data_IF_488407280153
#
_entry.id   IF_488407280153
#
_cell.length_a   1.000
_cell.length_b   1.000
_cell.length_c   1.000
_cell.angle_alpha   90.00
_cell.angle_beta   90.00
_cell.angle_gamma   90.00
#
_symmetry.space_group_name_H-M   'P 1'
#
loop_
_entity.id
_entity.type
_entity.pdbx_description
1 polymer ?
#
# COMPACT_ATOMS: atom_id res chain seq x y z
N UNK A 1 -26.00 24.57 56.36
CA UNK A 1 -25.48 23.87 57.58
C UNK A 1 -25.21 22.13 57.23
N UNK A 2 -24.08 21.82 58.09
CA UNK A 2 -23.22 20.56 58.31
C UNK A 2 -23.07 19.68 57.35
N UNK A 3 -21.78 18.88 56.97
CA UNK A 3 -20.72 18.92 57.77
C UNK A 3 -20.49 17.76 57.69
N UNK A 4 -18.71 17.56 57.59
CA UNK A 4 -17.65 16.67 58.00
C UNK A 4 -17.72 15.39 57.50
N UNK A 5 -16.91 14.08 57.50
CA UNK A 5 -15.81 14.17 57.58
C UNK A 5 -15.02 13.10 57.16
N UNK A 6 -13.89 12.87 56.40
CA UNK A 6 -12.46 12.77 56.54
C UNK A 6 -12.32 11.23 56.95
N UNK A 7 -10.98 11.00 56.46
CA UNK A 7 -10.08 10.55 56.83
C UNK A 7 -9.36 9.06 56.63
N UNK A 8 -8.28 8.59 56.04
CA UNK A 8 -7.34 7.12 55.93
C UNK A 8 -5.96 7.41 54.99
N UNK A 9 -5.07 7.27 56.04
CA UNK A 9 -3.94 7.81 55.33
C UNK A 9 -3.04 6.07 55.32
N UNK A 10 -2.15 5.73 54.66
CA UNK A 10 -0.91 5.25 54.59
C UNK A 10 0.12 5.15 53.45
N UNK A 11 1.32 5.89 53.61
CA UNK A 11 2.47 5.55 54.59
C UNK A 11 3.04 4.56 53.71
N UNK A 12 4.20 4.83 53.60
CA UNK A 12 5.72 3.80 53.57
C UNK A 12 5.98 3.22 52.06
N UNK A 13 7.34 3.07 51.69
CA UNK A 13 8.51 3.73 52.12
C UNK A 13 9.08 3.13 51.43
N UNK A 14 10.60 4.11 50.90
CA UNK A 14 12.16 3.74 50.32
C UNK A 14 12.41 2.62 50.08
N UNK A 15 13.25 2.77 49.54
CA UNK A 15 14.74 1.74 49.33
C UNK A 15 14.90 2.12 47.96
N UNK A 16 15.78 2.72 47.43
CA UNK A 16 17.52 2.95 47.34
C UNK A 16 17.78 1.55 47.37
N UNK A 17 18.36 1.28 45.97
CA UNK A 17 20.33 0.90 45.94
C UNK A 17 20.74 0.89 44.76
N UNK A 18 21.91 1.50 44.90
CA UNK A 18 22.66 2.19 43.49
C UNK A 18 23.62 1.15 43.65
N UNK A 19 24.47 0.32 42.61
CA UNK A 19 25.75 0.25 42.15
C UNK A 19 25.99 0.55 41.36
N UNK A 20 27.10 1.47 41.14
CA UNK A 20 27.99 1.88 40.04
C UNK A 20 29.48 0.70 40.57
N UNK A 21 30.08 0.13 39.32
CA UNK A 21 31.53 -0.28 39.71
C UNK A 21 31.64 -0.54 37.98
N UNK A 22 32.57 0.79 37.39
CA UNK A 22 34.17 1.01 37.54
C UNK A 22 34.97 0.40 36.61
N UNK A 23 35.67 1.52 36.03
CA UNK A 23 37.03 1.19 35.05
C UNK A 23 37.63 -0.11 34.93
N UNK A 24 38.14 -0.34 33.85
CA UNK A 24 38.92 -1.57 33.98
C UNK A 24 40.16 -0.73 32.56
N UNK A 25 40.89 -0.57 33.16
CA UNK A 25 42.30 -0.16 32.74
C UNK A 25 43.98 -0.71 33.28
N UNK A 26 44.81 -0.92 32.28
CA UNK A 26 46.01 -1.24 32.47
C UNK A 26 46.27 -2.75 32.72
N UNK A 27 47.70 -4.12 32.51
CA UNK A 27 48.37 -3.22 31.58
C UNK A 27 49.36 -5.09 31.49
N UNK A 28 50.06 -5.26 30.58
CA UNK A 28 50.78 -6.21 30.14
C UNK A 28 50.65 -7.55 30.48
N UNK A 29 51.32 -8.39 29.31
CA UNK A 29 52.31 -9.34 29.73
C UNK A 29 53.17 -9.89 28.06
N UNK A 30 54.43 -9.89 28.20
CA UNK A 30 54.94 -9.92 26.86
C UNK A 30 55.36 -10.79 26.29
N UNK A 31 55.99 -10.90 24.99
CA UNK A 31 56.63 -11.95 24.32
C UNK A 31 55.59 -13.43 24.24
N UNK A 32 55.00 -13.74 23.28
CA UNK A 32 55.63 -14.81 22.53
C UNK A 32 55.57 -14.63 20.95
N UNK A 33 57.13 -14.96 20.08
CA UNK A 33 57.27 -14.77 18.66
C UNK A 33 57.26 -16.10 18.23
N UNK A 34 56.08 -16.54 17.39
CA UNK A 34 56.31 -17.42 16.54
C UNK A 34 55.23 -17.50 15.36
N UNK A 35 55.42 -16.91 14.03
CA UNK A 35 54.62 -17.19 13.01
C UNK A 35 54.34 -18.48 12.58
N UNK A 36 53.06 -18.68 11.71
CA UNK A 36 53.76 -18.62 10.05
C UNK A 36 52.70 -18.28 9.18
N UNK A 37 52.91 -17.64 7.62
CA UNK A 37 52.27 -16.31 7.07
C UNK A 37 51.39 -17.43 6.64
N UNK A 38 50.11 -16.71 5.84
CA UNK A 38 49.76 -17.34 4.87
C UNK A 38 47.86 -16.88 4.90
N UNK A 39 47.23 -15.77 5.65
CA UNK A 39 45.89 -15.75 4.89
C UNK A 39 45.64 -14.04 5.07
N UNK A 40 46.15 -13.57 3.49
CA UNK A 40 45.27 -12.18 3.33
C UNK A 40 44.33 -12.19 3.76
N UNK A 41 43.88 -11.86 5.07
CA UNK A 41 42.77 -10.82 5.73
C UNK A 41 42.20 -9.92 4.46
N UNK A 42 41.53 -10.62 3.82
CA UNK A 42 40.58 -9.15 2.49
C UNK A 42 39.51 -8.56 3.23
N UNK A 43 40.16 -7.28 3.91
CA UNK A 43 39.02 -6.50 4.43
C UNK A 43 37.76 -6.31 3.82
N UNK A 44 36.73 -6.68 4.82
CA UNK A 44 35.57 -6.85 4.76
C UNK A 44 35.13 -5.14 4.70
N UNK A 45 34.26 -4.99 3.25
CA UNK A 45 33.95 -3.88 2.88
C UNK A 45 33.42 -3.22 4.28
N UNK A 46 34.37 -2.10 4.20
CA UNK A 46 33.32 -1.02 5.75
C UNK A 46 31.80 -0.75 5.06
N UNK A 47 31.26 -0.99 6.22
CA UNK A 47 29.52 -0.87 6.65
C UNK A 47 29.00 0.59 5.35
N UNK A 48 29.69 1.14 4.61
CA UNK A 48 29.60 2.17 3.68
C UNK A 48 29.80 2.16 2.18
N UNK A 49 29.91 1.26 2.06
CA UNK A 49 30.16 0.71 0.48
C UNK A 49 29.88 -0.67 0.24
N UNK A 50 29.10 -0.80 -0.33
CA UNK A 50 28.49 -2.08 -1.26
C UNK A 50 26.62 -2.24 -0.77
N UNK A 51 25.79 -1.79 -0.60
CA UNK A 51 24.28 -2.12 -0.53
C UNK A 51 23.81 -0.75 -0.99
N UNK A 52 23.39 -0.72 -2.30
CA UNK A 52 22.77 0.45 -2.98
C UNK A 52 21.04 -0.41 -2.24
N UNK A 53 20.63 -0.06 -1.27
CA UNK A 53 19.60 -0.22 -0.77
C UNK A 53 18.55 0.47 -2.04
N UNK A 54 18.16 -0.81 -2.99
CA UNK A 54 17.07 -0.96 -3.99
C UNK A 54 15.91 -0.43 -3.07
N UNK A 55 15.81 0.92 -2.51
CA UNK A 55 14.32 1.08 -1.86
C UNK A 55 13.21 0.78 -2.16
N UNK A 56 12.57 -0.45 -2.01
CA UNK A 56 11.57 -0.85 -2.10
C UNK A 56 10.63 -0.57 -1.29
N UNK A 57 9.24 0.27 -1.85
CA UNK A 57 8.27 0.78 -1.54
C UNK A 57 7.42 -0.26 -0.30
N UNK A 58 7.55 0.66 0.95
CA UNK A 58 6.77 -0.17 1.88
C UNK A 58 5.57 -0.16 1.41
N UNK A 59 4.46 -1.43 2.09
CA UNK A 59 2.93 -0.80 2.24
C UNK A 59 2.54 0.44 2.67
N UNK A 60 3.11 1.37 3.81
CA UNK A 60 2.91 2.00 4.44
C UNK A 60 3.23 3.51 3.84
N UNK A 61 4.51 3.30 3.13
CA UNK A 61 4.40 4.55 2.06
C UNK A 61 3.97 4.67 0.77
N UNK A 62 2.75 3.62 0.74
CA UNK A 62 1.77 3.97 -0.20
C UNK A 62 0.93 4.06 -0.17
N UNK A 63 0.38 5.02 -1.10
CA UNK A 63 -1.34 5.29 -1.23
C UNK A 63 -2.25 4.36 -2.06
N UNK A 64 -2.99 3.92 -1.38
CA UNK A 64 -3.99 2.57 -1.91
C UNK A 64 -5.66 3.11 -2.21
N UNK A 65 -5.62 3.66 -3.83
CA UNK A 65 -7.02 3.69 -4.48
C UNK A 65 -7.56 2.90 -4.91
N UNK A 66 -8.79 2.79 -4.72
CA UNK A 66 -9.50 1.85 -4.74
C UNK A 66 -10.70 2.41 -5.98
N UNK A 67 -10.73 2.08 -7.13
CA UNK A 67 -11.68 2.92 -8.04
C UNK A 67 -13.37 2.58 -7.80
N UNK A 68 -14.37 3.28 -7.67
CA UNK A 68 -15.53 2.59 -7.23
C UNK A 68 -16.87 3.58 -7.60
N UNK A 69 -16.34 4.67 -8.70
CA UNK A 69 -17.31 5.25 -9.66
C UNK A 69 -17.59 5.21 -10.81
N UNK A 70 -16.96 3.52 -11.16
CA UNK A 70 -18.03 3.36 -12.18
C UNK A 70 -19.36 3.21 -12.83
N UNK A 71 -19.46 3.01 -13.80
CA UNK A 71 -21.23 3.15 -14.47
C UNK A 71 -21.09 1.79 -14.21
N UNK A 72 -22.23 1.29 -14.14
CA UNK A 72 -22.87 0.04 -14.21
C UNK A 72 -23.69 -0.17 -15.81
N UNK A 73 -23.29 0.28 -16.75
CA UNK A 73 -24.16 0.48 -17.89
C UNK A 73 -24.39 -0.78 -18.61
N UNK A 74 -23.74 -1.94 -18.62
CA UNK A 74 -23.91 -3.29 -19.32
C UNK A 74 -25.00 -4.01 -17.50
N UNK A 75 -25.10 -3.41 -16.83
CA UNK A 75 -25.82 -4.26 -15.28
C UNK A 75 -27.01 -3.45 -15.09
N UNK A 76 -27.49 -3.26 -16.28
CA UNK A 76 -28.76 -2.01 -16.06
C UNK A 76 -29.19 -1.27 -14.94
N UNK A 77 -30.24 -0.87 -14.06
CA UNK A 77 -30.71 0.07 -13.47
C UNK A 77 -30.38 -0.22 -11.83
N UNK A 78 -29.51 -1.41 -11.44
CA UNK A 78 -29.27 -1.78 -10.46
C UNK A 78 -27.53 -1.75 -10.40
N UNK A 79 -26.85 -1.05 -9.22
CA UNK A 79 -25.56 -0.66 -9.58
C UNK A 79 -24.78 -2.11 -9.11
N UNK A 80 -24.30 -2.60 -10.00
CA UNK A 80 -23.22 -3.81 -9.96
C UNK A 80 -22.08 -4.07 -8.77
N UNK A 81 -21.18 -3.07 -8.21
CA UNK A 81 -21.00 -3.05 -7.04
C UNK A 81 -21.83 -3.16 -5.82
N UNK A 82 -23.02 -2.97 -5.70
CA UNK A 82 -24.10 -3.19 -4.61
C UNK A 82 -23.97 -4.54 -4.54
N UNK A 83 -24.84 -5.36 -5.73
CA UNK A 83 -25.24 -6.49 -6.26
C UNK A 83 -24.40 -7.43 -5.25
N UNK A 84 -25.23 -8.43 -4.68
CA UNK A 84 -24.29 -9.69 -3.53
C UNK A 84 -23.52 -10.54 -4.42
N UNK A 85 -22.52 -10.87 -4.13
CA UNK A 85 -21.96 -12.01 -4.02
C UNK A 85 -21.46 -12.64 -2.49
N UNK A 86 -21.09 -13.80 -2.33
CA UNK A 86 -21.15 -14.56 -1.19
C UNK A 86 -21.43 -14.13 -0.05
N UNK A 87 -22.72 -13.43 -0.04
CA UNK A 87 -23.48 -12.61 0.92
C UNK A 87 -22.87 -11.25 1.81
N UNK A 88 -22.09 -11.09 0.84
CA UNK A 88 -21.80 -9.23 0.86
C UNK A 88 -21.57 -8.43 -0.52
N UNK A 89 -22.05 -7.13 -0.71
CA UNK A 89 -21.60 -6.27 -1.88
C UNK A 89 -20.21 -6.54 -2.52
N UNK A 90 -20.49 -7.01 -3.31
CA UNK A 90 -19.44 -6.93 -4.73
C UNK A 90 -17.76 -5.84 -4.09
N UNK A 91 -18.18 -5.04 -3.70
CA UNK A 91 -17.31 -3.62 -3.81
C UNK A 91 -16.61 -4.29 -2.32
N UNK A 92 -17.58 -4.64 -1.53
CA UNK A 92 -16.62 -5.29 -0.11
C UNK A 92 -15.59 -5.54 0.15
N UNK A 93 -15.57 -6.63 -1.30
CA UNK A 93 -14.49 -7.68 -0.86
C UNK A 93 -13.19 -7.40 -1.73
N UNK A 94 -13.02 -6.52 -2.31
CA UNK A 94 -12.12 -5.69 -2.51
C UNK A 94 -11.66 -4.85 -1.61
N UNK A 95 -12.23 -3.75 -1.04
CA UNK A 95 -12.40 -3.28 -0.13
C UNK A 95 -11.74 -3.76 1.41
N UNK A 96 -12.38 -5.20 1.86
CA UNK A 96 -12.29 -5.60 2.73
C UNK A 96 -10.88 -5.94 2.89
N UNK A 97 -10.46 -6.52 1.60
CA UNK A 97 -8.51 -6.57 1.28
C UNK A 97 -7.94 -6.03 1.71
N UNK A 98 -8.04 -4.88 0.72
CA UNK A 98 -7.43 -3.58 0.90
C UNK A 98 -7.18 -2.56 2.19
N UNK A 99 -7.96 -2.79 2.81
CA UNK A 99 -8.72 -1.70 4.04
C UNK A 99 -7.76 -2.78 5.14
N UNK A 100 -7.70 -3.70 5.44
CA UNK A 100 -6.93 -5.14 5.86
C UNK A 100 -5.32 -4.52 5.73
N UNK A 101 -4.84 -3.96 4.98
CA UNK A 101 -3.23 -4.21 4.80
C UNK A 101 -3.16 -2.90 4.73
N UNK A 102 -1.87 -2.70 5.70
CA UNK A 102 -1.65 -1.55 6.27
C UNK A 102 -0.61 -0.12 4.88
N UNK A 103 -1.60 0.27 4.53
CA UNK A 103 -1.59 1.28 3.46
C UNK A 103 -1.43 2.62 3.93
N UNK A 104 -0.11 3.64 3.67
CA UNK A 104 -0.26 4.52 4.28
C UNK A 104 -1.76 5.78 4.34
N UNK A 105 -2.30 5.37 3.05
CA UNK A 105 -3.11 6.00 2.97
C UNK A 105 -4.06 5.21 2.31
N UNK A 106 -5.74 5.18 2.49
CA UNK A 106 -6.48 4.46 2.06
C UNK A 106 -7.93 5.36 1.33
N UNK A 107 -7.93 5.24 -0.08
CA UNK A 107 -8.50 6.28 -0.60
C UNK A 107 -9.87 5.60 -1.92
N UNK A 108 -11.25 5.64 -1.56
CA UNK A 108 -11.96 5.33 -2.02
C UNK A 108 -12.66 6.31 -2.70
N UNK A 109 -12.85 6.00 -4.22
CA UNK A 109 -12.90 7.00 -5.90
C UNK A 109 -14.59 6.45 -5.85
N UNK A 110 -15.79 7.39 -5.54
CA UNK A 110 -16.76 6.30 -5.31
C UNK A 110 -17.89 7.62 -5.95
N UNK A 111 -19.06 7.08 -6.90
CA UNK A 111 -19.98 7.86 -7.06
C UNK A 111 -21.54 7.72 -5.96
N UNK A 112 -22.12 8.74 -5.99
CA UNK A 112 -23.34 9.21 -5.25
C UNK A 112 -23.98 7.60 -4.98
N UNK A 113 -24.13 6.52 -5.82
CA UNK A 113 -24.93 5.30 -5.30
C UNK A 113 -23.70 4.00 -4.64
N UNK A 114 -22.39 4.64 -4.67
CA UNK A 114 -21.69 3.43 -4.13
C UNK A 114 -21.17 4.38 -2.84
N UNK A 115 -21.31 5.06 -2.02
CA UNK A 115 -20.56 6.32 -1.29
C UNK A 115 -20.64 5.29 0.26
N UNK A 116 -21.83 4.87 0.52
CA UNK A 116 -22.07 4.26 1.68
C UNK A 116 -21.35 2.65 1.81
N UNK A 117 -20.92 1.98 0.66
CA UNK A 117 -20.22 0.95 0.72
C UNK A 117 -18.98 0.96 1.42
N UNK A 118 -18.40 1.96 1.75
CA UNK A 118 -17.18 2.58 1.91
C UNK A 118 -16.97 3.04 3.39
N UNK A 119 -16.11 2.42 4.44
CA UNK A 119 -16.26 2.88 5.67
C UNK A 119 -14.42 2.69 5.80
N UNK A 120 -14.31 3.49 7.12
CA UNK A 120 -12.85 3.39 7.62
C UNK A 120 -12.24 1.93 7.33
N UNK A 121 -11.10 1.69 6.72
CA UNK A 121 -9.94 2.74 6.66
C UNK A 121 -9.97 4.08 5.52
N UNK A 122 -10.76 3.80 4.63
CA UNK A 122 -11.14 4.62 3.34
C UNK A 122 -11.68 6.01 3.52
N UNK A 123 -10.89 6.97 2.59
CA UNK A 123 -11.18 8.28 2.86
C UNK A 123 -12.20 8.13 1.18
N UNK A 124 -13.32 8.72 1.57
CA UNK A 124 -13.94 8.64 0.65
C UNK A 124 -14.10 10.00 -0.57
N UNK A 125 -13.92 9.61 -1.80
CA UNK A 125 -14.10 11.15 -2.35
C UNK A 125 -14.61 10.90 -3.79
N UNK A 126 -15.71 11.64 -3.64
CA UNK A 126 -17.38 11.72 -4.62
C UNK A 126 -16.94 12.34 -5.88
N UNK A 127 -16.72 11.50 -7.18
CA UNK A 127 -16.89 11.84 -8.48
C UNK A 127 -18.08 11.99 -8.88
N UNK A 128 -18.48 12.98 -8.90
CA UNK A 128 -19.78 13.46 -9.42
C UNK A 128 -19.85 13.84 -10.97
N UNK A 129 -18.65 13.29 -11.93
CA UNK A 129 -18.83 13.69 -13.43
C UNK A 129 -17.96 12.24 -14.01
N UNK A 130 -18.81 11.54 -13.45
CA UNK A 130 -18.62 9.76 -13.81
C UNK A 130 -18.42 9.56 -15.20
N UNK A 131 -19.07 10.15 -15.96
CA UNK A 131 -19.39 9.88 -17.62
C UNK A 131 -17.98 10.80 -18.24
N UNK A 132 -16.83 11.34 -17.29
CA UNK A 132 -15.29 11.75 -17.81
C UNK A 132 -14.86 10.47 -18.48
N UNK A 133 -15.07 9.37 -17.74
CA UNK A 133 -14.51 8.19 -17.54
C UNK A 133 -13.26 7.57 -16.57
N UNK A 134 -12.62 6.65 -16.65
CA UNK A 134 -11.54 5.92 -15.75
C UNK A 134 -10.74 7.00 -15.37
N UNK A 135 -10.41 7.83 -16.19
CA UNK A 135 -8.68 8.90 -15.91
C UNK A 135 -9.43 9.91 -14.73
N UNK A 136 -11.08 10.22 -15.10
CA UNK A 136 -11.16 11.52 -14.04
C UNK A 136 -11.24 10.45 -12.86
N UNK A 137 -11.82 9.56 -12.26
CA UNK A 137 -11.41 8.58 -11.29
C UNK A 137 -10.11 8.65 -10.62
N UNK A 138 -9.35 8.49 -11.58
CA UNK A 138 -8.33 7.82 -11.47
C UNK A 138 -7.55 9.43 -10.73
N UNK A 139 -7.95 10.55 -11.49
CA UNK A 139 -7.25 12.09 -10.89
C UNK A 139 -7.72 12.30 -9.46
N UNK A 140 -8.60 11.77 -9.55
CA UNK A 140 -9.48 12.85 -8.40
C UNK A 140 -8.92 11.49 -7.06
N UNK A 141 -8.00 10.64 -7.08
CA UNK A 141 -7.97 9.41 -6.55
C UNK A 141 -6.63 10.32 -5.52
N UNK A 142 -5.88 10.53 -7.55
CA UNK A 142 -4.36 11.19 -7.03
C UNK A 142 -4.25 12.30 -6.15
N UNK A 143 -4.83 13.38 -6.59
CA UNK A 143 -5.57 14.96 -5.86
C UNK A 143 -5.80 14.73 -4.30
N UNK A 144 -6.59 13.51 -4.03
CA UNK A 144 -6.60 13.13 -2.72
C UNK A 144 -5.73 12.66 -1.53
N UNK A 145 -4.50 12.57 -2.46
CA UNK A 145 -3.19 12.01 -1.54
C UNK A 145 -2.28 12.84 -0.80
N UNK A 146 -2.12 12.68 0.28
CA UNK A 146 -1.15 13.40 1.31
C UNK A 146 0.46 12.96 0.89
N UNK A 147 0.39 13.41 -0.25
CA UNK A 147 1.84 13.76 -0.84
C UNK A 147 3.06 13.72 -0.18
N UNK A 148 3.37 14.35 0.84
CA UNK A 148 3.96 14.45 1.98
C UNK A 148 4.43 12.82 3.06
N UNK A 149 3.54 11.83 2.52
CA UNK A 149 2.80 10.56 3.59
C UNK A 149 3.36 9.58 2.70
N UNK A 150 3.65 9.40 1.18
CA UNK A 150 3.55 8.48 0.33
C UNK A 150 4.52 8.56 -0.30
N UNK A 151 5.15 7.27 -1.32
CA UNK A 151 6.23 6.99 -1.91
C UNK A 151 5.98 6.35 -3.57
N UNK A 152 4.45 5.80 -3.36
CA UNK A 152 3.99 5.06 -4.47
C UNK A 152 2.43 5.40 -4.19
N UNK A 153 1.56 4.70 -5.54
CA UNK A 153 0.34 4.52 -5.66
C UNK A 153 -0.10 3.54 -6.12
N UNK A 154 -1.06 3.26 -5.28
CA UNK A 154 -1.46 1.21 -5.63
C UNK A 154 -3.73 1.72 -6.00
N UNK A 155 -3.10 1.44 -7.57
CA UNK A 155 -4.83 1.89 -8.16
C UNK A 155 -5.38 0.14 -8.51
N UNK A 156 -6.75 0.17 -8.19
CA UNK A 156 -7.18 -1.26 -8.19
C UNK A 156 -8.61 -0.72 -8.29
N UNK A 157 -9.88 -1.72 -9.01
CA UNK A 157 -10.91 -1.71 -9.26
C UNK A 157 -11.94 -2.60 -7.73
N UNK A 158 -13.13 -1.74 -7.85
CA UNK A 158 -14.02 -2.07 -6.53
C UNK A 158 -14.70 -3.41 -7.20
N UNK A 159 -14.54 -3.79 -8.70
CA UNK A 159 -15.37 -4.93 -9.24
C UNK A 159 -14.47 -6.37 -9.44
N UNK A 160 -13.01 -6.21 -8.84
CA UNK A 160 -12.12 -7.20 -9.02
C UNK A 160 -12.18 -7.98 -7.48
N UNK A 161 -13.10 -8.61 -6.75
CA UNK A 161 -13.10 -9.16 -5.85
C UNK A 161 -12.18 -10.32 -5.35
N UNK A 162 -11.43 -10.64 -6.10
CA UNK A 162 -10.57 -12.17 -5.89
C UNK A 162 -9.36 -11.91 -6.14
N UNK A 163 -8.72 -10.74 -6.01
CA UNK A 163 -7.62 -10.51 -6.09
C UNK A 163 -6.48 -10.40 -4.38
N UNK A 164 -5.63 -11.25 -4.46
CA UNK A 164 -4.64 -11.94 -3.78
C UNK A 164 -4.16 -10.67 -2.91
N UNK A 165 -3.77 -10.77 -1.38
CA UNK A 165 -3.01 -9.76 -1.03
C UNK A 165 -1.33 -9.82 -1.39
N UNK A 166 -0.98 -11.11 -1.68
CA UNK A 166 -0.09 -11.30 -1.89
C UNK A 166 0.65 -10.84 -3.44
N UNK A 167 -0.49 -11.21 -4.55
CA UNK A 167 -0.35 -10.01 -5.66
C UNK A 167 -0.39 -8.68 -5.58
N UNK A 168 -0.91 -7.58 -4.89
CA UNK A 168 -1.08 -6.27 -4.61
C UNK A 168 0.76 -6.29 -3.68
N UNK A 169 1.08 -6.91 -2.86
CA UNK A 169 2.67 -7.08 -2.35
C UNK A 169 3.44 -7.24 -3.75
N UNK A 170 3.59 -8.27 -4.55
CA UNK A 170 4.12 -8.21 -5.47
C UNK A 170 4.28 -7.44 -6.92
N UNK A 171 3.29 -6.68 -6.51
CA UNK A 171 3.47 -5.03 -7.76
C UNK A 171 4.44 -3.95 -7.02
N UNK A 172 4.03 -4.14 -5.73
CA UNK A 172 4.71 -3.16 -4.98
C UNK A 172 6.13 -3.34 -4.94
N UNK A 173 6.69 -4.73 -4.94
CA UNK A 173 7.86 -5.11 -5.13
C UNK A 173 8.99 -5.04 -6.27
N UNK A 174 8.06 -4.75 -7.42
CA UNK A 174 8.12 -5.05 -8.83
C UNK A 174 8.25 -3.34 -9.44
N UNK A 175 8.25 -2.02 -8.54
CA UNK A 175 8.05 -0.78 -8.50
C UNK A 175 9.71 0.06 -7.79
N UNK A 176 10.26 0.46 -8.66
CA UNK A 176 11.63 1.47 -7.78
C UNK A 176 10.75 2.95 -7.76
N UNK A 177 10.95 3.44 -6.42
CA UNK A 177 10.77 4.61 -6.35
C UNK A 177 11.59 6.02 -6.95
N UNK A 178 12.79 5.43 -7.67
CA UNK A 178 13.68 6.89 -7.85
C UNK A 178 14.30 6.25 -9.41
N UNK A 179 14.47 4.83 -9.16
CA UNK A 179 14.89 4.03 -10.47
C UNK A 179 13.87 3.11 -11.40
N UNK A 180 14.34 2.24 -12.39
CA UNK A 180 13.39 1.55 -12.93
C UNK A 180 13.17 0.10 -12.77
N UNK A 181 11.27 -0.38 -12.40
CA UNK A 181 10.60 0.47 -13.33
C UNK A 181 9.89 1.19 -12.08
N UNK A 182 9.59 2.02 -13.13
CA UNK A 182 8.45 3.11 -12.12
C UNK A 182 7.15 3.05 -11.97
N UNK A 183 6.99 1.67 -13.11
CA UNK A 183 5.22 1.07 -12.99
C UNK A 183 5.17 -0.38 -12.93
N UNK A 184 4.77 -0.59 -12.63
CA UNK A 184 4.36 -2.64 -12.25
C UNK A 184 2.97 -2.61 -12.28
N UNK A 185 1.96 -3.68 -13.15
CA UNK A 185 1.25 -3.44 -13.66
C UNK A 185 0.59 -5.42 -13.81
N UNK A 186 -0.74 -5.38 -13.67
CA UNK A 186 -1.14 -6.52 -13.18
C UNK A 186 -1.08 -7.58 -15.06
N UNK A 187 -0.49 -8.70 -15.40
CA UNK A 187 -0.67 -9.42 -16.56
C UNK A 187 -2.10 -10.06 -16.51
N UNK A 188 -2.47 -10.16 -17.78
CA UNK A 188 -3.87 -10.86 -18.10
C UNK A 188 -3.86 -11.18 -19.45
N UNK A 189 -3.69 -12.47 -19.99
CA UNK A 189 -3.62 -12.52 -21.22
C UNK A 189 -2.67 -12.18 -21.90
N UNK A 190 -1.29 -11.38 -21.63
CA UNK A 190 -0.51 -10.50 -22.41
C UNK A 190 -0.46 -9.13 -22.61
N UNK A 191 -1.91 -8.71 -21.46
CA UNK A 191 -2.12 -7.35 -21.73
C UNK A 191 -2.11 -6.80 -20.19
N UNK A 192 -1.30 -5.79 -20.02
CA UNK A 192 -0.92 -4.91 -18.77
C UNK A 192 -2.19 -4.19 -18.47
N UNK A 193 -2.81 -4.46 -17.12
CA UNK A 193 -4.57 -3.81 -16.48
C UNK A 193 -3.80 -3.96 -14.79
N UNK A 194 -4.78 -2.65 -14.41
CA UNK A 194 -5.16 -3.03 -13.16
C UNK A 194 -5.51 -3.91 -12.62
N UNK A 195 -4.99 -4.71 -11.00
CA UNK A 195 -4.46 -3.81 -10.35
C UNK A 195 -3.27 -3.03 -10.75
N UNK A 196 -2.70 -2.09 -10.61
CA UNK A 196 -1.15 -1.56 -10.91
C UNK A 196 -0.53 -0.07 -9.79
N UNK A 197 0.89 -0.16 -10.01
CA UNK A 197 1.49 0.52 -8.74
C UNK A 197 2.33 1.26 -9.90
N UNK A 198 2.01 2.73 -9.46
CA UNK A 198 3.26 3.66 -9.59
C UNK A 198 4.13 4.62 -8.95
N UNK A 199 4.94 4.90 -9.17
CA UNK A 199 6.15 5.75 -7.94
C UNK A 199 5.11 6.94 -8.09
N UNK A 200 5.40 7.54 -7.04
CA UNK A 200 4.53 8.43 -6.75
C UNK A 200 4.99 9.97 -7.92
N UNK A 201 5.94 10.46 -8.52
CA UNK A 201 6.83 10.65 -9.53
C UNK A 201 5.88 10.49 -10.61
N UNK A 202 6.00 9.03 -10.52
CA UNK A 202 4.91 8.87 -12.43
C UNK A 202 3.50 8.54 -12.24
N UNK A 203 2.97 8.59 -10.74
CA UNK A 203 1.61 8.88 -10.63
C UNK A 203 1.25 10.22 -11.22
N UNK A 204 1.99 11.57 -10.36
CA UNK A 204 1.22 12.62 -11.53
C UNK A 204 1.02 12.96 -13.21
N UNK A 205 1.78 11.78 -13.41
CA UNK A 205 1.58 11.84 -14.89
C UNK A 205 0.18 11.18 -15.26
N UNK A 206 -0.57 10.87 -14.46
CA UNK A 206 -1.76 10.52 -14.41
C UNK A 206 -3.30 11.67 -14.52
N UNK A 207 -2.95 12.65 -13.84
CA UNK A 207 -3.81 13.80 -13.76
C UNK A 207 -3.48 14.29 -15.37
N UNK A 208 -2.65 14.16 -16.20
CA UNK A 208 -2.09 14.53 -17.57
C UNK A 208 -3.20 13.70 -18.49
N UNK A 209 -4.22 12.48 -18.00
CA UNK A 209 -4.53 11.81 -19.46
C UNK A 209 -6.21 12.63 -19.28
N UNK A 210 -6.53 12.02 -20.06
CA UNK A 210 -7.69 12.39 -21.05
C UNK A 210 -8.15 11.15 -21.30
N UNK A 211 -9.57 10.53 -20.93
CA UNK A 211 -10.04 9.54 -21.38
C UNK A 211 -9.59 7.96 -20.76
N UNK A 212 -10.39 7.45 -21.55
CA UNK A 212 -9.60 5.69 -20.88
C UNK A 212 -8.49 5.13 -21.43
N UNK A 213 -8.17 5.87 -22.97
CA UNK A 213 -6.84 5.28 -23.62
C UNK A 213 -5.46 5.66 -23.34
N UNK A 214 -5.53 6.79 -22.49
CA UNK A 214 -4.05 7.52 -21.73
C UNK A 214 -3.61 6.72 -20.89
N UNK A 215 -4.65 6.28 -20.09
CA UNK A 215 -4.68 5.12 -18.93
C UNK A 215 -3.84 3.73 -19.36
N UNK A 216 -4.03 3.57 -20.66
CA UNK A 216 -3.82 2.00 -21.08
C UNK A 216 -2.48 2.05 -21.76
N UNK A 217 -2.18 3.74 -22.13
CA UNK A 217 -1.16 3.61 -22.78
C UNK A 217 0.42 3.74 -21.50
N UNK A 218 -0.33 4.41 -20.47
CA UNK A 218 1.36 4.30 -19.43
C UNK A 218 1.40 2.73 -18.93
N UNK A 219 0.52 1.93 -19.02
CA UNK A 219 0.43 0.45 -18.58
C UNK A 219 1.21 -0.24 -19.82
N UNK A 220 1.37 -0.01 -20.52
CA UNK A 220 2.44 -0.67 -21.84
C UNK A 220 3.60 -0.16 -21.19
N UNK A 221 4.38 0.74 -20.68
CA UNK A 221 5.92 0.82 -20.02
C UNK A 221 6.05 -0.11 -18.93
N UNK A 222 4.86 -0.87 -18.59
CA UNK A 222 5.20 -1.11 -16.96
C UNK A 222 5.67 -1.81 -16.79
N UNK A 223 6.62 -2.86 -15.86
CA UNK A 223 7.01 -4.02 -15.88
C UNK A 223 5.60 -4.91 -14.95
N UNK A 224 5.03 -6.36 -15.85
CA UNK A 224 3.77 -6.80 -15.86
C UNK A 224 4.48 -7.89 -14.90
N UNK A 225 3.29 -8.41 -13.69
CA UNK A 225 3.44 -8.96 -12.67
C UNK A 225 2.58 -10.10 -12.98
N UNK A 226 2.60 -11.61 -13.19
CA UNK A 226 1.51 -12.49 -13.48
C UNK A 226 0.77 -12.38 -11.76
N UNK A 227 -0.67 -12.55 -12.32
CA UNK A 227 -1.75 -13.37 -11.55
C UNK A 227 -2.30 -14.84 -12.45
N UNK A 228 -2.83 -15.67 -11.76
CA UNK A 228 -4.17 -15.81 -12.00
C UNK A 228 -5.21 -15.29 -13.26
N UNK A 229 -5.77 -15.49 -13.82
CA UNK A 229 -6.82 -14.95 -14.83
C UNK A 229 -8.51 -15.34 -13.97
N UNK A 230 -8.04 -16.45 -13.37
CA UNK A 230 -9.63 -16.37 -12.46
C UNK A 230 -9.53 -15.42 -11.12
N UNK A 231 -8.16 -15.01 -10.56
CA UNK A 231 -8.25 -14.22 -9.30
C UNK A 231 -8.68 -12.57 -9.90
N UNK A 232 -8.43 -12.28 -11.28
CA UNK A 232 -8.59 -10.98 -12.30
C UNK A 232 -9.69 -11.16 -12.90
N UNK A 233 -11.03 -11.74 -12.78
CA UNK A 233 -12.53 -12.02 -13.06
C UNK A 233 -12.83 -10.13 -12.64
N UNK A 234 -13.40 -9.52 -13.83
CA UNK A 234 -14.32 -8.40 -13.26
C UNK A 234 -15.25 -8.79 -13.62
N UNK A 235 -16.60 -8.22 -12.87
CA UNK A 235 -17.76 -8.53 -12.47
C UNK A 235 -18.41 -7.57 -13.27
N UNK A 236 -19.03 -7.74 -14.47
CA UNK A 236 -19.21 -6.76 -15.63
C UNK A 236 -20.65 -6.61 -15.99
N UNK A 237 -21.10 -8.60 -16.17
CA UNK A 237 -22.34 -8.65 -16.23
C UNK A 237 -22.97 -9.79 -15.20
N UNK A 238 -24.82 -9.60 -15.59
CA UNK A 238 -25.21 -10.48 -14.59
C UNK A 238 -24.87 -11.78 -14.57
N UNK A 239 -24.83 -12.33 -15.29
CA UNK A 239 -24.06 -13.64 -15.85
C UNK A 239 -23.04 -14.22 -14.42
N UNK A 240 -21.82 -13.22 -14.13
CA UNK A 240 -20.99 -13.14 -13.21
C UNK A 240 -20.78 -13.44 -11.97
N UNK A 241 -22.45 -13.68 -11.27
CA UNK A 241 -23.15 -13.85 -10.69
C UNK A 241 -23.91 -14.83 -9.81
N UNK A 242 -23.95 -15.80 -11.06
CA UNK A 242 -24.64 -16.98 -10.82
C UNK A 242 -23.72 -18.19 -10.45
#
# INVERSE_FOLDING_TARGET
>A
MSGSKAVGKAVGKELKDAVSIEHYNSSDNPDDSFAPEGRVSRPLPSRSAAWQETAMIALEDTACILLAAGQSRRFGAANKLRAELHGKPLASHAADTLGAMPFGEHIAVVSSETSDLFDLPFKTVLNTAQEQGMSHSIALGIEAINEGEVKAVLIALADMPFVPTGHYKALLEAVEETGEPQIAATQNSGRAQVPAVFSLRKAHTLLTLEGDQGARDLLQSAKTVACDSRLLTDFDRAEDFI
#
